data_IF_472793853422
#
_entry.id   IF_472793853422
#
_cell.length_a   1.000
_cell.length_b   1.000
_cell.length_c   1.000
_cell.angle_alpha   90.00
_cell.angle_beta   90.00
_cell.angle_gamma   90.00
#
_symmetry.space_group_name_H-M   'P 1'
#
loop_
_entity.id
_entity.type
_entity.pdbx_description
1 polymer ?
#
# COMPACT_ATOMS: atom_id res chain seq x y z
N UNK A 1 4.30 16.53 6.42
CA UNK A 1 3.09 16.86 6.56
C UNK A 1 2.87 18.31 5.79
N UNK A 2 2.40 18.29 4.90
CA UNK A 2 2.32 19.45 3.87
C UNK A 2 0.95 20.03 4.31
N UNK A 3 1.34 21.40 4.75
CA UNK A 3 -0.06 21.82 5.47
C UNK A 3 -1.26 21.18 5.25
N UNK A 4 -1.44 20.57 5.92
CA UNK A 4 -3.05 20.14 5.99
C UNK A 4 -4.52 20.79 6.73
N UNK A 5 -5.11 21.87 6.70
CA UNK A 5 -6.13 22.61 7.24
C UNK A 5 -6.78 21.11 8.80
N UNK A 6 -5.97 21.52 9.99
CA UNK A 6 -7.10 20.20 10.86
C UNK A 6 -8.38 20.60 10.47
N UNK A 7 -8.70 21.55 10.33
CA UNK A 7 -10.19 21.81 10.80
C UNK A 7 -11.07 21.29 9.31
N UNK A 8 -10.58 21.33 8.43
CA UNK A 8 -10.93 20.71 7.38
C UNK A 8 -11.35 19.62 7.26
N UNK A 9 -10.29 18.83 7.54
CA UNK A 9 -9.83 17.28 7.98
C UNK A 9 -10.92 16.63 9.17
N UNK A 10 -10.46 17.53 10.09
CA UNK A 10 -11.77 16.98 11.12
C UNK A 10 -13.43 17.37 10.69
N UNK A 11 -13.49 17.73 9.93
CA UNK A 11 -14.64 18.12 9.48
C UNK A 11 -15.51 16.97 8.27
N UNK A 12 -14.15 16.53 8.22
CA UNK A 12 -14.65 15.73 6.57
C UNK A 12 -14.36 14.16 7.74
N UNK A 13 -14.14 14.37 8.59
CA UNK A 13 -14.34 13.00 9.45
C UNK A 13 -15.12 13.20 10.41
N UNK A 14 -15.96 14.00 10.61
CA UNK A 14 -17.38 13.97 11.05
C UNK A 14 -16.63 14.62 13.09
N UNK A 15 -15.71 15.02 13.25
CA UNK A 15 -15.22 15.22 14.19
C UNK A 15 -14.79 16.40 14.35
N UNK A 16 -14.53 17.26 16.03
CA UNK A 16 -13.92 18.74 16.02
C UNK A 16 -12.58 18.72 15.90
N UNK A 17 -11.88 20.00 15.51
CA UNK A 17 -10.37 19.74 15.26
C UNK A 17 -10.03 20.15 16.56
N UNK A 18 -10.36 20.42 17.48
CA UNK A 18 -9.67 20.32 18.88
C UNK A 18 -9.48 18.48 19.40
N UNK A 19 -10.87 17.61 18.66
CA UNK A 19 -10.49 16.20 19.02
C UNK A 19 -9.45 15.64 18.44
N UNK A 20 -9.49 15.98 16.86
CA UNK A 20 -8.33 14.99 16.06
C UNK A 20 -6.99 15.60 16.30
N UNK A 21 -6.78 17.39 16.42
CA UNK A 21 -5.22 17.63 17.20
C UNK A 21 -4.98 17.12 18.84
N UNK A 22 -6.00 16.46 19.68
CA UNK A 22 -5.48 15.87 20.99
C UNK A 22 -5.32 14.37 20.38
N UNK A 23 -5.85 13.53 19.37
CA UNK A 23 -5.77 12.60 19.01
C UNK A 23 -4.05 12.39 17.84
N UNK A 24 -3.39 13.60 17.64
CA UNK A 24 -2.46 13.36 16.85
C UNK A 24 -1.00 13.74 17.97
N UNK A 25 -1.42 14.17 19.52
CA UNK A 25 -0.81 14.47 20.44
C UNK A 25 -0.10 12.67 20.84
N UNK A 26 0.99 12.29 20.77
CA UNK A 26 1.25 11.44 21.61
C UNK A 26 1.45 11.19 22.72
N UNK A 27 1.30 12.07 23.65
CA UNK A 27 1.51 12.43 25.23
C UNK A 27 -0.13 12.60 25.66
N UNK A 28 -1.01 12.30 25.02
CA UNK A 28 -2.70 12.54 25.02
C UNK A 28 -2.93 11.07 25.72
N UNK A 29 -4.09 11.17 26.11
CA UNK A 29 -4.32 9.91 26.66
C UNK A 29 -5.24 8.90 25.19
N UNK A 30 -5.93 9.89 24.69
CA UNK A 30 -7.04 9.37 23.20
C UNK A 30 -5.50 9.59 22.47
N UNK A 31 -5.63 8.24 21.72
CA UNK A 31 -4.70 7.70 20.38
C UNK A 31 -5.74 7.82 19.22
N UNK A 32 -5.38 8.28 17.68
CA UNK A 32 -5.47 7.38 17.15
C UNK A 32 -5.78 6.02 16.77
N UNK A 33 -7.29 5.51 16.56
CA UNK A 33 -7.28 4.75 16.72
C UNK A 33 -6.91 3.53 14.67
N UNK A 34 -7.46 2.53 14.62
CA UNK A 34 -7.53 1.74 13.30
C UNK A 34 -8.15 2.60 12.29
N UNK A 35 -9.15 2.95 13.00
CA UNK A 35 -10.83 3.35 12.31
C UNK A 35 -10.22 4.88 11.96
N UNK A 36 -9.27 5.44 12.73
CA UNK A 36 -8.83 7.09 12.60
C UNK A 36 -8.71 6.68 11.49
N UNK A 37 -7.27 5.91 11.72
CA UNK A 37 -6.34 6.16 10.30
C UNK A 37 -6.85 5.66 8.80
N UNK A 38 -7.78 4.72 9.04
CA UNK A 38 -8.47 4.79 7.65
C UNK A 38 -9.18 5.79 7.33
N UNK A 39 -10.04 6.45 8.02
CA UNK A 39 -10.73 7.89 7.54
C UNK A 39 -9.97 8.94 7.20
N UNK A 40 -8.62 9.22 7.97
CA UNK A 40 -7.52 10.02 7.46
C UNK A 40 -7.45 9.59 5.99
N UNK A 41 -7.05 8.27 5.77
CA UNK A 41 -6.50 7.76 4.41
C UNK A 41 -7.39 7.82 3.65
N UNK A 42 -8.72 8.07 3.49
CA UNK A 42 -9.90 7.70 3.06
C UNK A 42 -10.08 9.31 2.28
N UNK A 43 -9.84 10.44 2.94
CA UNK A 43 -9.62 11.79 3.20
C UNK A 43 -8.57 12.28 2.25
N UNK A 44 -7.39 11.61 2.87
CA UNK A 44 -6.37 12.42 2.47
C UNK A 44 -5.54 11.79 1.36
N UNK A 45 -5.29 10.67 1.09
CA UNK A 45 -4.66 9.53 0.03
C UNK A 45 -3.34 9.01 0.09
N UNK A 46 -3.15 10.04 1.87
CA UNK A 46 -1.54 10.20 1.94
C UNK A 46 -1.56 9.00 2.81
N UNK A 47 -0.70 7.94 2.70
CA UNK A 47 -0.37 6.97 3.18
C UNK A 47 0.89 6.84 3.98
N UNK A 48 1.64 8.25 4.86
CA UNK A 48 2.49 8.36 5.71
C UNK A 48 2.08 8.10 6.84
N UNK A 49 1.20 7.65 7.52
CA UNK A 49 0.76 7.34 8.90
C UNK A 49 0.36 6.14 8.84
N UNK A 50 0.28 5.45 7.74
CA UNK A 50 -0.08 3.70 7.45
C UNK A 50 1.26 3.56 7.84
N UNK A 51 1.91 4.11 6.66
CA UNK A 51 3.82 3.58 6.55
C UNK A 51 4.74 3.86 7.93
N UNK A 52 4.21 4.44 8.74
CA UNK A 52 4.70 4.94 10.13
C UNK A 52 4.51 3.92 10.92
N UNK A 53 2.97 3.20 10.74
CA UNK A 53 2.59 2.61 11.64
C UNK A 53 3.01 1.29 11.56
N UNK A 54 3.44 0.71 10.17
CA UNK A 54 4.12 -0.75 9.46
C UNK A 54 5.28 -0.58 9.76
N UNK A 55 5.94 0.08 9.71
CA UNK A 55 7.60 0.45 9.80
C UNK A 55 8.21 0.14 11.05
N UNK A 56 7.40 1.02 11.98
CA UNK A 56 7.42 0.04 13.65
C UNK A 56 7.00 -1.29 14.03
N UNK A 57 6.72 -2.00 12.83
CA UNK A 57 6.59 -3.52 13.13
C UNK A 57 7.41 -4.29 12.19
N UNK A 58 8.08 -2.90 11.51
CA UNK A 58 8.83 -4.13 10.63
C UNK A 58 8.22 -3.95 9.09
N UNK A 59 7.16 -4.16 9.01
CA UNK A 59 6.68 -4.43 7.40
C UNK A 59 5.83 -3.08 6.97
N UNK A 60 5.90 -3.35 5.71
CA UNK A 60 5.66 -2.02 4.34
C UNK A 60 4.15 -2.46 4.05
N UNK A 61 2.85 -1.22 3.79
CA UNK A 61 2.41 -1.67 3.20
C UNK A 61 2.72 -1.34 1.58
N UNK A 62 2.11 -2.07 0.57
CA UNK A 62 2.03 -1.80 -1.03
C UNK A 62 0.78 -1.37 -0.96
N UNK A 63 0.16 -0.35 -2.05
CA UNK A 63 -0.99 -0.29 -1.90
C UNK A 63 -1.64 -1.14 -3.33
N UNK A 64 -3.00 -1.80 -3.44
CA UNK A 64 -3.28 -2.36 -4.48
C UNK A 64 -3.17 -1.25 -5.64
N UNK A 65 -3.35 -1.77 -6.43
CA UNK A 65 -2.88 -0.80 -7.87
C UNK A 65 -4.04 -0.79 -7.72
N UNK A 66 -4.65 0.58 -8.49
CA UNK A 66 -5.80 0.80 -9.21
C UNK A 66 -5.53 0.47 -10.98
N UNK A 67 -5.08 -0.67 -11.27
CA UNK A 67 -4.63 -1.42 -12.66
C UNK A 67 -5.25 -2.32 -13.27
N UNK A 68 -5.50 -2.48 -14.69
CA UNK A 68 -6.39 -3.60 -15.16
C UNK A 68 -5.88 -4.84 -15.38
N UNK A 69 -6.64 -5.53 -14.64
CA UNK A 69 -6.13 -6.85 -13.56
C UNK A 69 -6.20 -7.59 -15.24
N UNK A 70 -5.05 -9.05 -15.07
CA UNK A 70 -5.23 -9.30 -15.91
C UNK A 70 -6.16 -10.70 -16.37
N UNK A 71 -6.58 -11.25 -17.67
CA UNK A 71 -7.87 -11.61 -17.60
C UNK A 71 -7.83 -12.73 -16.86
N UNK A 72 -7.47 -13.36 -15.95
CA UNK A 72 -6.99 -14.73 -15.58
C UNK A 72 -6.19 -14.74 -14.26
N UNK A 73 -5.59 -15.25 -13.63
CA UNK A 73 -4.84 -15.29 -12.71
C UNK A 73 -3.49 -16.46 -13.46
N UNK A 74 -3.56 -17.19 -13.71
CA UNK A 74 -2.67 -17.36 -14.81
C UNK A 74 -2.02 -16.77 -15.39
N UNK A 75 -2.69 -15.36 -15.92
CA UNK A 75 -2.37 -14.27 -16.73
C UNK A 75 -1.16 -13.61 -16.16
N UNK A 76 -1.89 -13.59 -15.29
CA UNK A 76 -1.21 -12.40 -13.60
C UNK A 76 -0.10 -13.14 -13.29
N UNK A 77 0.32 -14.26 -13.03
CA UNK A 77 1.65 -15.17 -13.04
C UNK A 77 2.55 -15.27 -13.66
N UNK A 78 2.16 -15.36 -15.20
CA UNK A 78 3.20 -14.76 -15.90
C UNK A 78 3.35 -13.92 -16.47
N UNK A 79 2.47 -12.37 -16.05
CA UNK A 79 3.26 -11.36 -16.07
C UNK A 79 4.01 -10.81 -14.89
N UNK A 80 4.11 -11.56 -14.01
CA UNK A 80 4.39 -11.40 -12.37
C UNK A 80 6.20 -11.93 -13.31
N UNK A 81 6.07 -13.32 -13.31
CA UNK A 81 7.81 -14.00 -13.52
C UNK A 81 8.38 -13.03 -14.84
N UNK A 82 7.63 -12.39 -15.95
CA UNK A 82 8.26 -11.80 -16.67
C UNK A 82 8.75 -10.21 -16.61
N UNK A 83 8.36 -9.77 -15.06
CA UNK A 83 8.67 -8.48 -14.48
C UNK A 83 10.03 -9.13 -13.29
N UNK A 84 9.40 -9.91 -12.71
CA UNK A 84 10.89 -11.19 -12.15
C UNK A 84 11.81 -11.03 -12.54
N UNK A 85 11.89 -11.78 -14.48
CA UNK A 85 12.96 -11.98 -14.87
C UNK A 85 13.73 -10.85 -15.27
N UNK A 86 13.08 -9.45 -15.69
CA UNK A 86 13.27 -7.99 -16.26
C UNK A 86 14.19 -7.72 -14.94
N UNK A 87 14.18 -8.15 -14.04
CA UNK A 87 14.62 -7.17 -12.44
C UNK A 87 15.91 -8.73 -12.28
N UNK A 88 16.12 -9.69 -12.30
CA UNK A 88 17.33 -10.77 -12.64
C UNK A 88 18.02 -10.02 -13.53
N UNK A 89 17.61 -10.28 -15.14
CA UNK A 89 18.48 -9.55 -16.14
C UNK A 89 19.53 -7.86 -16.08
N UNK A 90 18.47 -6.92 -14.95
CA UNK A 90 19.03 -5.57 -14.84
C UNK A 90 20.06 -5.66 -13.55
N UNK A 91 19.80 -6.25 -12.88
CA UNK A 91 20.74 -6.77 -11.82
C UNK A 91 22.17 -7.14 -12.32
N UNK A 92 21.81 -8.72 -13.23
CA UNK A 92 23.23 -9.01 -13.87
C UNK A 92 24.23 -7.86 -14.51
N UNK A 93 23.01 -7.19 -15.38
CA UNK A 93 23.85 -5.72 -15.94
C UNK A 93 24.42 -4.73 -15.01
N UNK A 94 23.89 -4.33 -13.78
CA UNK A 94 24.28 -3.58 -12.96
C UNK A 94 25.77 -4.24 -12.11
N UNK A 95 25.60 -5.51 -11.77
CA UNK A 95 26.74 -6.30 -10.75
C UNK A 95 27.72 -6.42 -11.75
N UNK A 96 27.97 -6.38 -13.42
CA UNK A 96 29.00 -6.79 -13.77
C UNK A 96 29.48 -5.27 -14.38
N UNK A 97 28.86 -4.24 -14.43
CA UNK A 97 29.43 -2.74 -14.81
C UNK A 97 30.06 -1.83 -13.04
N UNK A 98 29.85 -2.56 -12.16
CA UNK A 98 30.42 -2.05 -10.34
C UNK A 98 29.40 -1.02 -10.75
N UNK A 99 28.95 -0.38 -10.96
CA UNK A 99 28.39 1.24 -11.05
C UNK A 99 26.90 1.46 -11.43
N UNK A 100 25.72 2.19 -10.59
CA UNK A 100 24.63 2.24 -10.67
C UNK A 100 24.39 4.20 -11.14
N UNK A 101 23.98 4.19 -12.23
CA UNK A 101 23.41 5.52 -12.88
C UNK A 101 22.07 5.93 -12.25
N UNK A 102 21.71 6.67 -12.06
CA UNK A 102 20.40 7.69 -11.83
C UNK A 102 19.34 7.08 -12.67
N UNK A 103 19.37 6.80 -13.77
CA UNK A 103 18.42 6.26 -14.83
C UNK A 103 18.11 4.52 -14.50
N UNK A 104 19.39 3.71 -14.25
CA UNK A 104 19.21 2.54 -13.92
C UNK A 104 18.47 2.50 -12.65
N UNK A 105 19.01 2.96 -11.31
CA UNK A 105 18.03 2.93 -10.43
C UNK A 105 16.98 3.37 -10.29
N UNK A 106 16.57 4.55 -10.61
CA UNK A 106 14.83 4.45 -11.62
C UNK A 106 14.20 3.81 -12.17
N UNK A 107 14.74 3.28 -12.90
CA UNK A 107 14.30 2.19 -13.87
C UNK A 107 14.20 1.06 -12.79
N UNK A 108 15.17 0.32 -12.47
CA UNK A 108 15.29 -0.58 -11.33
C UNK A 108 14.12 -0.70 -10.05
N UNK A 109 13.93 0.73 -9.73
CA UNK A 109 12.55 0.81 -8.97
C UNK A 109 11.34 0.88 -9.44
N UNK A 110 11.33 1.75 -10.64
CA UNK A 110 9.98 1.22 -11.29
C UNK A 110 9.30 -0.05 -11.64
N UNK A 111 10.14 -0.69 -11.86
CA UNK A 111 10.18 -2.59 -12.02
C UNK A 111 9.95 -3.58 -11.03
N UNK A 112 10.60 -3.14 -10.03
CA UNK A 112 10.45 -3.27 -8.30
C UNK A 112 8.74 -2.89 -7.92
N UNK A 113 8.56 -1.61 -8.41
CA UNK A 113 7.16 -1.51 -7.81
C UNK A 113 6.29 -2.00 -8.71
N UNK A 114 6.57 -2.19 -9.86
CA UNK A 114 5.88 -2.50 -10.58
C UNK A 114 5.43 -4.49 -10.39
N UNK A 115 6.20 -4.95 -9.96
CA UNK A 115 6.24 -6.65 -9.23
C UNK A 115 5.25 -6.55 -8.24
N UNK A 116 6.02 -5.64 -7.17
CA UNK A 116 4.90 -5.72 -6.10
C UNK A 116 3.74 -5.40 -5.94
N UNK A 117 3.21 -4.81 -7.05
CA UNK A 117 2.00 -4.41 -7.66
C UNK A 117 1.14 -5.87 -7.90
N UNK A 118 1.71 -6.08 -8.84
CA UNK A 118 1.88 -7.62 -9.62
C UNK A 118 1.14 -8.63 -8.39
N UNK A 119 2.34 -8.66 -7.37
CA UNK A 119 1.70 -9.73 -6.12
C UNK A 119 0.84 -9.22 -5.31
N UNK A 120 0.10 -7.56 -5.30
CA UNK A 120 -0.85 -7.37 -4.22
C UNK A 120 -1.87 -7.56 -5.53
N UNK A 121 -1.77 -7.07 -6.02
CA UNK A 121 -2.73 -8.00 -7.19
C UNK A 121 -3.04 -9.63 -6.76
N UNK A 122 -2.61 -10.36 -7.39
CA UNK A 122 -2.54 -11.56 -7.42
C UNK A 122 -3.31 -12.11 -6.04
N UNK A 123 -2.65 -11.68 -4.93
CA UNK A 123 -3.00 -11.68 -3.57
C UNK A 123 -4.20 -11.54 -3.04
N UNK A 124 -4.45 -10.44 -3.72
CA UNK A 124 -5.99 -9.73 -3.44
C UNK A 124 -7.29 -10.33 -4.13
N UNK A 125 -6.68 -10.91 -5.51
CA UNK A 125 -8.00 -11.81 -6.27
C UNK A 125 -7.87 -13.19 -5.80
N UNK A 126 -6.65 -13.84 -5.25
CA UNK A 126 -7.05 -15.26 -4.27
C UNK A 126 -7.74 -14.79 -3.02
N UNK A 127 -7.55 -13.82 -2.08
CA UNK A 127 -8.65 -13.41 -1.39
C UNK A 127 -10.00 -13.38 -1.49
N UNK A 128 -10.36 -12.57 -2.69
CA UNK A 128 -11.32 -12.41 -2.80
C UNK A 128 -12.05 -13.93 -3.08
N UNK A 129 -11.67 -14.41 -3.68
CA UNK A 129 -12.47 -15.86 -4.23
C UNK A 129 -12.31 -16.79 -2.94
N UNK A 130 -11.36 -16.49 -1.74
CA UNK A 130 -11.81 -17.45 -0.63
C UNK A 130 -12.68 -16.71 0.20
N UNK A 131 -13.04 -15.39 -0.21
CA UNK A 131 -14.10 -14.82 0.98
C UNK A 131 -15.75 -15.23 0.39
N UNK A 132 -15.15 -15.09 -1.17
CA UNK A 132 -16.52 -15.47 -1.56
C UNK A 132 -16.73 -17.09 -1.33
N UNK A 133 -16.24 -17.87 -0.95
CA UNK A 133 -16.30 -19.19 -0.54
C UNK A 133 -16.00 -19.66 0.84
N UNK A 134 -16.00 -18.36 1.90
CA UNK A 134 -16.30 -18.37 3.41
C UNK A 134 -17.53 -18.97 3.92
N UNK A 135 -17.35 -19.87 4.70
CA UNK A 135 -18.68 -20.22 5.27
C UNK A 135 -19.23 -19.15 6.27
N UNK A 136 -18.62 -18.72 7.14
CA UNK A 136 -18.45 -17.65 7.92
C UNK A 136 -19.63 -16.62 7.39
N UNK A 137 -19.48 -15.95 5.75
CA UNK A 137 -20.09 -15.22 5.51
C UNK A 137 -21.71 -15.71 5.00
N UNK A 138 -21.97 -16.84 5.00
CA UNK A 138 -22.79 -17.78 4.90
C UNK A 138 -23.64 -17.83 6.12
N UNK A 139 -23.29 -17.96 7.30
CA UNK A 139 -23.96 -17.98 8.62
C UNK A 139 -24.50 -16.53 8.91
N UNK A 140 -23.90 -15.61 8.54
CA UNK A 140 -24.25 -14.67 8.69
C UNK A 140 -25.71 -13.86 8.23
N UNK A 141 -26.28 -14.73 7.52
CA UNK A 141 -27.26 -14.16 6.59
C UNK A 141 -28.31 -15.14 7.15
#
# INVERSE_FOLDING_TARGET
MKDRNVEKLAASMGMSAHVLRNKFNQQQKHKLSGDDLIALYQVTKDETLLDALLFECGLTAVAIPDAERAPSLTHQVIQLNSQIASIGQRTLELTERGRITSNEHRSFMSIAAAAMGSVALLINDVEQRFQVVSPLAALAM
#
